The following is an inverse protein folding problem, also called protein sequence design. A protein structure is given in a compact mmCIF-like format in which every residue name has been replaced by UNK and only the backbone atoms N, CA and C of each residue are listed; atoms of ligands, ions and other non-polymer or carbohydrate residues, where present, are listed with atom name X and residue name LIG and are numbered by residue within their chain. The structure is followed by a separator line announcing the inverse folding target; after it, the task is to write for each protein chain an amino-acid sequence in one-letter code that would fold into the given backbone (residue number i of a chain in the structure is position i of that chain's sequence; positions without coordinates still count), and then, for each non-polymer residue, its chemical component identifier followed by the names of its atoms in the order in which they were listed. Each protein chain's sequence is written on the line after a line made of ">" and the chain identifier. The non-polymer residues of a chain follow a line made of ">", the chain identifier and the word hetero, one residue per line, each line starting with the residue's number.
data_IF_897527855129
#
_entry.id   IF_897527855129
#
_cell.length_a   1.000
_cell.length_b   1.000
_cell.length_c   1.000
_cell.angle_alpha   90.00
_cell.angle_beta   90.00
_cell.angle_gamma   90.00
#
_symmetry.space_group_name_H-M   'P 1'
#
loop_
_entity.id
_entity.type
_entity.pdbx_description
1 polymer ?
#
# COMPACT_ATOMS: atom_id res chain seq x y z
N UNK A 1 -6.51 -73.85 -34.61
CA UNK A 1 -5.71 -72.45 -35.20
C UNK A 1 -6.30 -71.36 -34.52
N UNK A 2 -5.47 -70.61 -33.81
CA UNK A 2 -5.28 -69.07 -33.27
C UNK A 2 -6.56 -69.25 -32.11
N UNK A 3 -5.85 -69.16 -30.69
CA UNK A 3 -6.10 -68.09 -29.46
C UNK A 3 -5.67 -66.96 -29.75
N UNK A 4 -5.56 -65.63 -29.50
CA UNK A 4 -5.72 -65.04 -28.57
C UNK A 4 -6.99 -64.12 -28.12
N UNK A 5 -7.29 -63.24 -26.55
CA UNK A 5 -6.11 -63.03 -25.89
C UNK A 5 -6.98 -62.65 -24.57
N UNK A 6 -6.74 -63.18 -23.16
CA UNK A 6 -7.63 -62.29 -22.41
C UNK A 6 -6.39 -61.28 -22.32
N UNK A 7 -7.06 -60.53 -21.29
CA UNK A 7 -6.05 -58.97 -20.58
C UNK A 7 -6.05 -57.89 -21.61
N UNK A 8 -7.19 -57.09 -20.69
CA UNK A 8 -6.63 -55.59 -21.12
C UNK A 8 -8.01 -55.11 -19.99
N UNK A 9 -8.16 -55.54 -18.41
CA UNK A 9 -8.95 -54.87 -17.77
C UNK A 9 -8.34 -53.73 -17.13
N UNK A 10 -7.26 -52.72 -17.74
CA UNK A 10 -6.96 -51.66 -16.61
C UNK A 10 -6.65 -50.60 -17.64
N UNK A 11 -7.78 -49.68 -18.23
CA UNK A 11 -7.39 -48.20 -18.17
C UNK A 11 -8.80 -47.50 -18.42
N UNK A 12 -9.14 -47.52 -17.11
CA UNK A 12 -10.22 -46.64 -16.34
C UNK A 12 -10.26 -46.00 -15.08
N UNK A 13 -8.82 -45.58 -14.66
CA UNK A 13 -9.15 -45.38 -12.82
C UNK A 13 -7.70 -44.51 -12.94
N UNK A 14 -7.19 -43.15 -13.71
CA UNK A 14 -6.49 -42.45 -13.81
C UNK A 14 -6.84 -41.55 -14.46
N UNK A 15 -7.72 -40.43 -13.90
CA UNK A 15 -7.95 -39.18 -14.42
C UNK A 15 -9.00 -38.44 -13.30
N UNK A 16 -9.18 -39.21 -12.21
CA UNK A 16 -9.79 -38.45 -10.76
C UNK A 16 -9.40 -37.51 -10.35
N UNK A 17 -7.91 -36.89 -10.34
CA UNK A 17 -6.69 -36.22 -9.19
C UNK A 17 -6.28 -34.65 -9.90
N UNK A 18 -7.17 -34.25 -10.71
CA UNK A 18 -7.26 -32.77 -10.97
C UNK A 18 -8.25 -31.56 -10.79
N UNK A 19 -8.92 -31.87 -9.50
CA UNK A 19 -10.40 -31.21 -9.45
C UNK A 19 -9.68 -30.44 -7.66
N UNK A 20 -8.96 -30.64 -6.74
CA UNK A 20 -9.12 -30.60 -5.73
C UNK A 20 -8.02 -29.02 -5.27
N UNK A 21 -8.46 -28.07 -5.95
CA UNK A 21 -7.96 -26.62 -5.30
C UNK A 21 -9.18 -25.58 -5.27
N UNK A 22 -10.10 -25.67 -5.62
CA UNK A 22 -10.82 -24.45 -5.55
C UNK A 22 -11.78 -24.88 -4.67
N UNK A 23 -12.31 -26.39 -4.67
CA UNK A 23 -13.53 -26.16 -3.40
C UNK A 23 -13.27 -26.31 -2.51
N UNK A 24 -12.01 -26.71 -1.97
CA UNK A 24 -11.57 -26.38 0.08
C UNK A 24 -11.57 -24.40 0.37
N UNK A 25 -11.25 -23.78 -0.64
CA UNK A 25 -10.50 -22.42 -0.39
C UNK A 25 -12.18 -22.04 -0.55
N UNK A 26 -13.33 -22.46 -1.24
CA UNK A 26 -14.61 -21.66 -1.60
C UNK A 26 -15.20 -22.06 -0.17
N UNK A 27 -15.57 -23.14 0.66
CA UNK A 27 -15.78 -23.98 1.85
C UNK A 27 -15.47 -22.97 2.83
N UNK A 28 -14.24 -22.93 3.16
CA UNK A 28 -13.70 -22.29 4.10
C UNK A 28 -13.74 -20.86 3.97
N UNK A 29 -14.36 -20.29 3.10
CA UNK A 29 -14.86 -18.67 2.26
C UNK A 29 -16.13 -18.54 3.29
N UNK A 30 -17.13 -19.64 2.74
CA UNK A 30 -18.42 -19.74 2.95
C UNK A 30 -18.47 -20.22 4.40
N UNK A 31 -17.84 -20.95 5.18
CA UNK A 31 -18.16 -20.99 6.64
C UNK A 31 -17.36 -20.03 7.38
N UNK A 32 -16.64 -19.17 6.95
CA UNK A 32 -15.91 -17.74 7.65
C UNK A 32 -17.50 -16.38 7.68
N UNK A 33 -17.56 -16.69 6.21
CA UNK A 33 -18.80 -15.89 6.40
C UNK A 33 -20.07 -15.80 7.09
N UNK A 34 -20.60 -17.11 7.19
CA UNK A 34 -21.36 -18.13 8.28
C UNK A 34 -20.84 -18.01 9.87
N UNK A 35 -19.76 -17.81 9.94
CA UNK A 35 -19.66 -17.83 11.14
C UNK A 35 -19.38 -16.11 11.75
N UNK A 36 -18.76 -15.34 10.92
CA UNK A 36 -19.00 -13.44 11.13
C UNK A 36 -20.89 -13.14 10.67
N UNK A 37 -22.06 -13.73 10.05
CA UNK A 37 -22.77 -13.55 10.16
C UNK A 37 -23.32 -13.83 11.71
N UNK A 38 -23.26 -15.01 12.08
CA UNK A 38 -23.98 -15.57 13.57
C UNK A 38 -23.04 -14.45 14.53
N UNK A 39 -21.69 -14.46 14.68
CA UNK A 39 -21.29 -13.31 15.52
C UNK A 39 -21.73 -11.97 15.67
N UNK A 40 -22.52 -11.47 14.03
CA UNK A 40 -22.86 -10.31 14.12
C UNK A 40 -24.13 -10.49 14.63
N UNK A 41 -25.06 -11.60 14.88
CA UNK A 41 -26.61 -11.77 15.03
C UNK A 41 -26.34 -11.98 16.79
N UNK A 42 -25.69 -12.63 17.14
CA UNK A 42 -25.14 -12.43 18.66
C UNK A 42 -24.56 -11.45 19.41
N UNK A 43 -23.64 -10.74 18.67
CA UNK A 43 -22.94 -10.13 19.22
C UNK A 43 -23.22 -8.44 18.82
N UNK A 44 -23.77 -8.40 18.25
CA UNK A 44 -24.05 -7.10 17.35
C UNK A 44 -23.02 -6.76 16.31
N UNK A 45 -23.03 -5.66 15.69
CA UNK A 45 -22.03 -5.05 14.45
C UNK A 45 -21.67 -3.35 15.95
N UNK A 46 -20.18 -3.33 15.60
CA UNK A 46 -19.53 -1.85 16.36
C UNK A 46 -20.31 -1.01 15.54
N UNK A 47 -20.90 -0.13 16.89
CA UNK A 47 -21.88 1.27 16.10
C UNK A 47 -21.01 2.33 15.90
N UNK A 48 -20.63 2.39 14.08
CA UNK A 48 -19.61 3.12 13.90
C UNK A 48 -20.66 4.62 13.33
N UNK A 49 -21.21 5.08 13.49
CA UNK A 49 -21.92 6.24 13.06
C UNK A 49 -21.19 8.10 12.79
N UNK A 50 -20.47 8.14 13.33
CA UNK A 50 -19.44 9.44 13.54
C UNK A 50 -18.63 9.76 12.36
N UNK A 51 -17.85 8.14 11.83
CA UNK A 51 -16.83 8.30 10.69
C UNK A 51 -15.86 8.89 10.94
N UNK A 52 -15.29 9.41 11.98
CA UNK A 52 -14.39 10.15 12.53
C UNK A 52 -13.16 10.38 11.89
N UNK A 53 -12.54 8.88 11.96
CA UNK A 53 -11.20 8.69 11.40
C UNK A 53 -11.60 9.07 9.53
N UNK A 54 -12.45 8.69 8.88
CA UNK A 54 -12.50 9.49 8.07
C UNK A 54 -12.78 10.51 7.62
N UNK A 55 -13.30 11.52 9.12
CA UNK A 55 -13.46 12.68 8.59
C UNK A 55 -12.22 13.43 8.92
N UNK A 56 -11.28 12.97 9.41
CA UNK A 56 -9.51 13.11 9.80
C UNK A 56 -8.89 12.90 8.45
N UNK A 57 -8.74 12.02 8.10
CA UNK A 57 -8.09 11.95 6.76
C UNK A 57 -8.15 12.61 5.73
N UNK A 58 -9.86 12.95 5.74
CA UNK A 58 -10.45 13.92 4.34
C UNK A 58 -9.72 15.35 5.17
N UNK A 59 -9.64 15.77 5.85
CA UNK A 59 -8.91 16.77 6.24
C UNK A 59 -7.90 17.32 6.46
N UNK A 60 -7.07 15.63 6.98
CA UNK A 60 -5.60 15.74 6.18
C UNK A 60 -5.58 15.86 5.08
N UNK A 61 -5.93 15.45 4.06
CA UNK A 61 -5.90 15.22 2.96
C UNK A 61 -6.21 16.94 2.13
N UNK A 62 -7.13 17.22 2.49
CA UNK A 62 -7.37 18.98 1.73
C UNK A 62 -6.18 19.44 2.65
N UNK A 63 -5.46 19.66 4.12
CA UNK A 63 -4.37 20.34 4.40
C UNK A 63 -2.91 20.28 3.53
N UNK A 64 -3.25 19.34 3.25
CA UNK A 64 -1.80 18.31 2.76
C UNK A 64 -2.09 19.22 0.97
N UNK A 65 -3.24 19.46 0.29
CA UNK A 65 -3.11 19.88 -0.70
C UNK A 65 -2.80 21.56 -1.04
N UNK A 66 -3.31 21.91 0.59
CA UNK A 66 -2.70 23.17 0.61
C UNK A 66 -1.07 23.79 0.53
N UNK A 67 -0.42 24.51 -0.23
CA UNK A 67 0.60 25.37 -0.17
C UNK A 67 1.01 25.95 1.20
N UNK A 68 1.21 24.76 1.84
CA UNK A 68 1.65 25.33 3.82
C UNK A 68 3.44 25.48 4.04
N UNK A 69 3.77 26.23 4.78
CA UNK A 69 5.11 26.77 5.33
C UNK A 69 5.19 25.41 6.47
N UNK A 70 6.29 24.83 6.44
CA UNK A 70 6.73 23.84 7.27
C UNK A 70 8.39 23.58 8.12
N UNK A 71 7.99 23.04 8.74
CA UNK A 71 10.18 23.17 9.31
C UNK A 71 10.19 21.48 9.63
N UNK A 72 11.23 21.37 9.29
CA UNK A 72 11.80 19.57 9.23
C UNK A 72 12.57 19.49 9.95
N UNK A 73 12.87 18.20 10.47
CA UNK A 73 14.06 17.76 11.18
C UNK A 73 14.51 16.56 11.40
N UNK A 74 15.26 16.14 11.26
CA UNK A 74 16.19 14.51 11.16
C UNK A 74 15.75 14.33 12.85
N UNK A 75 15.31 13.09 13.11
CA UNK A 75 15.18 12.22 14.58
C UNK A 75 16.90 11.46 14.43
N UNK A 76 17.33 12.00 15.21
CA UNK A 76 18.79 11.32 15.84
C UNK A 76 18.18 9.70 16.45
N UNK A 77 18.96 8.65 16.52
CA UNK A 77 19.02 7.58 17.52
C UNK A 77 18.96 7.49 18.82
N UNK A 78 18.94 9.07 19.62
CA UNK A 78 18.81 9.38 21.03
C UNK A 78 17.09 10.34 20.63
N UNK A 79 16.98 10.10 19.60
CA UNK A 79 15.27 10.90 19.82
C UNK A 79 15.61 12.63 19.58
N UNK A 80 16.86 13.25 20.17
CA UNK A 80 17.12 14.68 19.28
C UNK A 80 16.47 14.95 17.92
N UNK A 81 16.39 15.80 18.17
CA UNK A 81 15.50 16.39 16.32
C UNK A 81 16.40 17.24 16.13
N UNK A 82 17.01 17.28 14.81
CA UNK A 82 18.41 18.68 14.23
C UNK A 82 17.58 18.73 12.97
N UNK A 83 17.75 20.29 13.00
CA UNK A 83 16.79 21.21 12.48
C UNK A 83 17.87 21.07 11.25
N UNK A 84 17.03 20.90 9.96
CA UNK A 84 16.98 20.85 8.51
C UNK A 84 16.91 21.90 7.79
N UNK A 85 15.64 22.14 7.43
CA UNK A 85 14.91 23.41 6.71
C UNK A 85 13.73 24.07 7.22
N UNK A 86 13.40 25.11 6.71
CA UNK A 86 12.12 25.42 6.61
C UNK A 86 11.66 25.41 5.31
N UNK A 87 10.27 24.38 5.07
CA UNK A 87 10.12 23.31 3.91
C UNK A 87 8.62 23.98 3.46
N UNK A 88 8.53 23.52 2.41
CA UNK A 88 7.16 23.60 1.86
C UNK A 88 6.13 22.38 1.55
N UNK A 89 4.74 22.10 2.20
CA UNK A 89 4.51 20.90 2.65
C UNK A 89 4.74 19.95 3.54
N UNK A 90 4.26 18.75 3.00
CA UNK A 90 4.51 17.63 3.85
C UNK A 90 6.02 16.93 3.13
N UNK A 91 6.70 16.19 3.74
CA UNK A 91 7.45 14.92 3.11
C UNK A 91 6.81 14.59 1.92
N UNK A 92 7.49 14.48 0.78
CA UNK A 92 6.63 13.55 0.01
C UNK A 92 8.00 12.11 -0.03
N UNK A 93 7.42 10.89 0.26
CA UNK A 93 8.02 9.77 0.06
C UNK A 93 8.42 9.49 -0.91
N UNK A 94 10.02 8.96 -0.94
CA UNK A 94 10.51 8.54 -2.46
C UNK A 94 10.10 7.17 -3.48
N UNK A 95 8.95 6.64 -2.39
CA UNK A 95 8.36 5.07 -3.55
C UNK A 95 6.50 6.23 -3.98
N UNK A 96 6.56 7.43 -3.48
CA UNK A 96 5.55 7.84 -4.35
C UNK A 96 5.29 7.76 -5.67
N UNK A 97 4.16 7.76 -6.20
CA UNK A 97 3.53 7.23 -7.66
C UNK A 97 3.14 8.31 -8.39
N UNK A 98 3.75 8.95 -9.39
CA UNK A 98 2.91 10.05 -10.35
C UNK A 98 2.27 9.31 -11.46
N UNK A 99 1.95 8.08 -11.49
CA UNK A 99 1.54 7.71 -12.51
C UNK A 99 1.13 5.95 -11.67
N UNK A 100 -0.10 5.80 -12.16
CA UNK A 100 -0.53 4.23 -11.77
C UNK A 100 0.77 3.08 -11.75
N UNK A 101 0.33 3.14 -10.82
CA UNK A 101 2.06 1.42 -9.89
C UNK A 101 2.16 0.55 -11.58
N UNK A 102 0.96 0.01 -11.83
CA UNK A 102 1.17 -1.44 -12.40
C UNK A 102 -0.30 -0.67 -13.88
N UNK A 103 0.11 -1.28 -14.67
CA UNK A 103 -0.80 -1.62 -16.26
C UNK A 103 -1.10 -2.93 -16.12
N UNK A 104 -2.06 -3.01 -16.30
CA UNK A 104 -3.19 -3.91 -16.92
C UNK A 104 -2.32 -4.61 -18.60
N UNK A 105 -1.60 -6.08 -18.66
CA UNK A 105 -1.60 -6.32 -19.97
C UNK A 105 -2.34 -7.66 -20.33
N UNK A 106 -3.09 -7.10 -21.09
CA UNK A 106 -3.82 -8.04 -21.76
C UNK A 106 -2.55 -9.34 -22.98
N UNK A 107 -2.48 -10.61 -22.05
CA UNK A 107 -2.27 -11.50 -22.83
C UNK A 107 -3.41 -12.18 -24.23
N UNK A 108 -3.11 -12.25 -25.25
CA UNK A 108 -3.69 -12.75 -26.12
C UNK A 108 -3.55 -14.43 -25.50
N UNK A 109 -4.76 -14.67 -24.85
CA UNK A 109 -5.43 -15.40 -24.39
C UNK A 109 -4.99 -16.51 -22.78
N UNK A 110 -4.30 -15.64 -22.10
CA UNK A 110 -4.25 -15.60 -20.88
C UNK A 110 -4.22 -14.68 -20.12
N UNK A 111 -4.47 -15.18 -18.55
CA UNK A 111 -5.07 -14.42 -17.47
C UNK A 111 -4.04 -13.06 -17.55
N UNK A 112 -5.16 -11.70 -17.15
CA UNK A 112 -4.55 -10.90 -16.99
C UNK A 112 -3.58 -10.62 -16.22
N UNK A 113 -2.41 -10.20 -16.64
CA UNK A 113 -1.34 -9.92 -15.34
C UNK A 113 -1.14 -8.68 -15.37
N UNK A 114 -1.21 -8.38 -13.78
CA UNK A 114 -0.60 -6.55 -13.81
C UNK A 114 0.86 -6.57 -13.86
N UNK A 115 1.07 -6.06 -14.34
CA UNK A 115 3.06 -5.42 -14.83
C UNK A 115 3.36 -4.02 -14.13
N UNK A 116 4.27 -3.98 -13.50
CA UNK A 116 5.10 -2.73 -12.81
C UNK A 116 4.95 -1.47 -13.90
N UNK A 117 4.72 -0.52 -14.14
CA UNK A 117 4.66 0.84 -14.96
C UNK A 117 5.71 1.32 -14.89
N UNK A 118 6.66 2.35 -15.66
CA UNK A 118 7.33 3.52 -15.53
C UNK A 118 7.06 4.53 -15.73
N UNK A 119 7.15 5.53 -14.75
CA UNK A 119 7.25 6.73 -14.60
C UNK A 119 7.39 8.01 -15.47
N UNK A 120 7.18 8.87 -15.81
CA UNK A 120 6.65 9.87 -16.79
C UNK A 120 8.72 10.10 -16.92
N UNK A 121 9.82 9.31 -16.11
CA UNK A 121 11.20 9.56 -16.21
C UNK A 121 11.72 8.47 -16.87
N UNK A 122 10.73 7.10 -17.35
CA UNK A 122 11.57 6.12 -17.32
C UNK A 122 11.84 5.42 -16.32
N UNK A 123 11.46 5.27 -15.28
CA UNK A 123 12.42 4.83 -14.27
C UNK A 123 11.18 3.77 -13.15
N UNK A 124 11.12 2.88 -12.74
CA UNK A 124 10.09 2.23 -12.16
C UNK A 124 10.47 2.09 -10.40
N UNK A 125 9.41 2.61 -9.61
CA UNK A 125 9.66 3.12 -8.26
C UNK A 125 9.76 1.76 -7.68
N UNK A 126 10.72 1.51 -6.57
CA UNK A 126 11.36 0.72 -5.57
C UNK A 126 9.98 1.26 -4.49
N UNK A 127 9.86 -0.21 -4.25
CA UNK A 127 8.82 -0.73 -3.19
C UNK A 127 9.04 -0.80 -1.20
N UNK A 128 10.56 -0.51 -1.54
CA UNK A 128 11.05 -1.26 -0.70
C UNK A 128 12.15 0.31 0.12
N UNK A 129 11.87 1.63 -0.07
CA UNK A 129 12.85 2.53 0.49
C UNK A 129 12.03 3.51 0.99
N UNK A 130 12.74 3.65 2.52
CA UNK A 130 12.39 5.03 3.57
C UNK A 130 12.48 6.26 3.39
N UNK A 131 13.01 6.38 2.03
CA UNK A 131 13.77 7.58 1.60
C UNK A 131 12.91 8.58 1.86
N UNK A 132 12.62 10.21 1.96
CA UNK A 132 11.79 11.20 2.43
C UNK A 132 12.25 12.53 1.04
N UNK A 133 11.32 12.85 -0.23
CA UNK A 133 12.06 14.01 -0.78
C UNK A 133 11.21 15.37 0.41
N UNK A 134 12.20 16.65 0.40
CA UNK A 134 11.94 17.62 1.19
C UNK A 134 11.91 18.64 0.77
N UNK A 135 11.21 19.79 -0.14
CA UNK A 135 11.07 21.03 -0.55
C UNK A 135 11.56 21.79 0.45
N UNK A 136 12.96 21.96 0.52
CA UNK A 136 13.50 23.29 1.72
C UNK A 136 13.45 24.64 0.46
N UNK A 137 12.78 25.93 1.27
CA UNK A 137 12.99 27.17 1.04
C UNK A 137 14.28 27.43 0.74
N UNK A 138 14.81 28.23 -0.11
CA UNK A 138 15.91 28.91 -0.59
C UNK A 138 16.26 30.06 0.08
N UNK A 139 15.41 31.09 1.27
CA UNK A 139 14.84 32.20 1.60
C UNK A 139 14.83 33.42 0.57
N UNK A 140 14.97 32.89 -0.81
CA UNK A 140 14.83 33.83 -1.44
C UNK A 140 13.26 33.79 -2.35
N UNK A 141 12.52 32.77 -1.71
CA UNK A 141 10.90 32.54 -2.42
C UNK A 141 11.01 31.69 -2.74
N UNK A 142 11.98 31.03 -3.49
CA UNK A 142 12.25 29.54 -4.10
C UNK A 142 12.24 28.27 -3.34
N UNK A 143 12.56 27.16 -3.50
CA UNK A 143 12.28 26.00 -3.27
C UNK A 143 13.73 24.90 -4.04
N UNK A 144 13.96 23.78 -3.10
CA UNK A 144 14.88 23.93 -3.62
C UNK A 144 14.59 21.79 -2.86
N UNK A 145 14.93 20.82 -3.62
CA UNK A 145 14.04 19.46 -3.51
C UNK A 145 15.83 18.60 -2.51
N UNK A 146 15.28 18.16 -1.76
CA UNK A 146 16.32 17.45 -0.43
C UNK A 146 16.22 16.63 0.01
N UNK A 147 16.84 15.43 -1.12
CA UNK A 147 16.79 13.98 -0.54
C UNK A 147 17.29 13.60 1.03
N UNK A 148 16.60 12.72 1.82
CA UNK A 148 16.57 12.04 3.44
C UNK A 148 16.57 10.46 3.16
N UNK A 149 17.27 10.14 3.50
CA UNK A 149 16.65 8.31 4.04
C UNK A 149 16.98 8.59 5.43
N UNK A 150 17.33 9.22 6.14
CA UNK A 150 16.71 9.20 7.73
C UNK A 150 15.64 9.63 7.85
N UNK A 151 14.88 8.90 9.11
CA UNK A 151 13.61 9.17 9.42
C UNK A 151 13.22 10.95 10.30
N UNK A 152 12.56 11.42 8.86
CA UNK A 152 12.01 12.77 9.36
C UNK A 152 11.12 12.87 10.22
N UNK A 153 10.99 14.57 10.83
CA UNK A 153 9.52 14.96 12.03
C UNK A 153 9.83 16.14 10.77
N UNK A 154 8.33 16.15 10.25
CA UNK A 154 7.92 17.91 10.01
C UNK A 154 6.40 18.25 10.50
N UNK A 155 6.77 19.40 10.96
CA UNK A 155 5.42 20.39 11.71
C UNK A 155 5.08 21.48 10.93
N UNK A 156 3.65 21.79 10.62
CA UNK A 156 3.51 23.36 10.56
C UNK A 156 4.26 24.44 11.42
N UNK A 157 4.95 24.08 12.12
CA UNK A 157 5.47 25.44 13.22
C UNK A 157 6.37 24.48 14.12
N UNK A 158 7.22 25.54 14.36
CA UNK A 158 8.92 25.03 14.83
C UNK A 158 8.33 24.44 15.68
N UNK A 159 9.55 23.50 16.30
CA UNK A 159 9.23 22.36 17.15
C UNK A 159 9.45 22.90 18.98
N UNK A 160 10.05 24.16 19.08
CA UNK A 160 10.10 24.56 20.11
C UNK A 160 8.65 25.26 20.77
N UNK A 161 7.91 25.63 19.95
CA UNK A 161 6.38 25.63 19.89
C UNK A 161 5.42 24.98 20.58
N UNK A 162 5.90 23.70 20.14
CA UNK A 162 4.61 22.60 20.58
C UNK A 162 5.31 21.90 21.73
N UNK A 163 6.04 22.34 22.75
CA UNK A 163 6.40 22.04 23.69
C UNK A 163 5.59 22.90 24.93
N UNK A 164 4.85 23.80 24.29
CA UNK A 164 4.18 24.93 24.93
C UNK A 164 2.75 25.00 24.81
N UNK A 165 2.18 24.06 24.17
CA UNK A 165 0.57 24.16 23.49
C UNK A 165 0.09 23.24 24.77
#
# INVERSE_FOLDING_TARGET
>A
MRTPSSGLLFLGLVFALLGCGDSATEKASEDVQQLAQRLYSEVGTPEINNFQEYKFAKQIMEMRDERITTYTYHVDRNGRRHFICKSIGYGLPYSTQLTNPKQFQNGLGEAANTLPQREPNGLYMPNNVDATWVLCADGAGGVEPVYSEPKLFVSPVPIDSLAGR
#
